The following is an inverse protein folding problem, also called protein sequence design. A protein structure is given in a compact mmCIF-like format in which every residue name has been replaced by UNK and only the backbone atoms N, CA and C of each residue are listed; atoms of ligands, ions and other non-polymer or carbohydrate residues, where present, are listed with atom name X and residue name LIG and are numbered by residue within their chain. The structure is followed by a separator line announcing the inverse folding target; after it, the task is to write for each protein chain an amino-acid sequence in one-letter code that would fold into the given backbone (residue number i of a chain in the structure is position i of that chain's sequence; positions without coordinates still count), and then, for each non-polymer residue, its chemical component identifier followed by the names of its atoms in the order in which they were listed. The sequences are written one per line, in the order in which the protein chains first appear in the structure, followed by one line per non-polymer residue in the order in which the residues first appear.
data_IF_968007610570
#
_entry.id   IF_968007610570
#
_cell.length_a   1.000
_cell.length_b   1.000
_cell.length_c   1.000
_cell.angle_alpha   90.00
_cell.angle_beta   90.00
_cell.angle_gamma   90.00
#
_symmetry.space_group_name_H-M   'P 1'
#
loop_
_entity.id
_entity.type
_entity.pdbx_description
1 polymer ?
#
# COMPACT_ATOMS: atom_id res chain seq x y z
N UNK A 1 -24.55 24.10 1.07
CA UNK A 1 -22.72 23.72 1.07
C UNK A 1 -22.71 22.34 0.14
N UNK A 2 -22.58 21.68 -1.15
CA UNK A 2 -22.44 20.75 -1.59
C UNK A 2 -20.75 20.10 -0.42
N UNK A 3 -21.43 18.77 -0.32
CA UNK A 3 -20.27 17.77 0.46
C UNK A 3 -18.97 17.67 -0.75
N UNK A 4 -17.45 18.06 -0.90
CA UNK A 4 -17.26 17.74 -1.49
C UNK A 4 -16.13 16.24 -1.11
N UNK A 5 -16.78 15.83 -2.50
CA UNK A 5 -15.99 14.34 -2.90
C UNK A 5 -14.32 14.07 -3.22
N UNK A 6 -13.52 13.77 -1.84
CA UNK A 6 -12.13 13.39 -2.20
C UNK A 6 -12.50 12.46 -3.39
N UNK A 7 -11.37 12.96 -4.33
CA UNK A 7 -10.50 12.09 -5.29
C UNK A 7 -9.62 10.86 -4.45
N UNK A 8 -9.70 9.34 -4.72
CA UNK A 8 -9.20 8.44 -4.40
C UNK A 8 -8.47 8.09 -5.63
N UNK A 9 -6.84 7.94 -5.16
CA UNK A 9 -6.00 7.05 -6.08
C UNK A 9 -6.64 5.42 -6.58
N UNK A 10 -6.75 5.28 -7.97
CA UNK A 10 -7.11 3.94 -8.17
C UNK A 10 -6.03 3.53 -9.48
N UNK A 11 -6.07 1.97 -9.35
CA UNK A 11 -6.15 1.91 -10.82
C UNK A 11 -6.96 1.70 -11.65
N UNK A 12 -6.77 1.57 -12.99
CA UNK A 12 -8.26 1.39 -13.80
C UNK A 12 -9.16 -0.30 -13.76
N UNK A 13 -8.32 -1.43 -13.52
CA UNK A 13 -8.54 -2.48 -12.77
C UNK A 13 -9.56 -2.26 -11.66
N UNK A 14 -9.15 -1.62 -11.00
CA UNK A 14 -9.86 -1.49 -9.68
C UNK A 14 -11.50 -0.51 -10.39
N UNK A 15 -11.58 -0.20 -11.26
CA UNK A 15 -12.79 0.45 -11.83
C UNK A 15 -13.40 -0.37 -12.60
N UNK A 16 -12.84 -1.15 -13.23
CA UNK A 16 -13.18 -1.62 -14.49
C UNK A 16 -14.12 -3.07 -13.91
N UNK A 17 -13.12 -4.26 -12.93
CA UNK A 17 -13.52 -4.78 -11.96
C UNK A 17 -14.19 -4.83 -10.58
N UNK A 18 -14.92 -3.53 -11.02
CA UNK A 18 -15.22 -3.44 -9.44
C UNK A 18 -17.08 -3.31 -9.84
N UNK A 19 -17.92 -3.35 -8.71
CA UNK A 19 -19.20 -3.29 -9.08
C UNK A 19 -19.67 -2.02 -8.98
N UNK A 20 -20.17 -1.09 -10.28
CA UNK A 20 -20.94 -0.51 -10.32
C UNK A 20 -22.31 0.16 -9.90
N UNK A 21 -22.63 1.19 -9.19
CA UNK A 21 -23.91 1.02 -8.12
C UNK A 21 -24.29 2.66 -8.09
N UNK A 22 -25.50 3.39 -8.38
CA UNK A 22 -25.99 4.34 -8.23
C UNK A 22 -27.44 4.81 -7.25
N UNK A 23 -27.15 4.12 -6.50
CA UNK A 23 -28.44 4.39 -5.12
C UNK A 23 -28.22 5.56 -4.17
N UNK A 24 -27.14 5.79 -4.21
CA UNK A 24 -26.67 7.08 -3.75
C UNK A 24 -25.66 7.66 -4.67
N UNK A 25 -25.91 8.04 -5.76
CA UNK A 25 -25.19 8.68 -6.66
C UNK A 25 -24.32 7.71 -7.36
N UNK A 26 -23.26 7.90 -8.54
CA UNK A 26 -22.77 7.25 -9.08
C UNK A 26 -21.69 6.88 -8.41
N UNK A 27 -21.32 5.50 -8.30
CA UNK A 27 -20.18 5.49 -7.94
C UNK A 27 -19.53 3.39 -7.83
N UNK A 28 -18.40 3.10 -8.16
CA UNK A 28 -17.56 1.46 -7.74
C UNK A 28 -17.49 1.24 -6.85
N UNK A 29 -17.72 0.30 -6.51
CA UNK A 29 -16.87 -0.34 -5.14
C UNK A 29 -16.28 -1.79 -5.75
N UNK A 30 -14.64 -0.68 -5.94
CA UNK A 30 -13.47 -1.76 -5.67
C UNK A 30 -14.00 -3.17 -5.79
N UNK A 31 -12.95 -4.48 -6.25
CA UNK A 31 -12.14 -5.50 -5.33
C UNK A 31 -12.19 -5.42 -3.90
N UNK A 32 -11.51 -4.22 -3.82
CA UNK A 32 -11.16 -4.16 -2.23
C UNK A 32 -11.78 -3.30 -1.61
N UNK A 33 -13.22 -3.41 -1.69
CA UNK A 33 -13.88 -2.79 -1.07
C UNK A 33 -14.21 -0.97 -0.81
N UNK A 34 -13.47 -0.88 -1.69
CA UNK A 34 -12.99 0.94 -1.73
C UNK A 34 -14.01 1.50 -2.60
N UNK A 35 -14.89 2.43 -2.44
CA UNK A 35 -16.01 2.96 -3.03
C UNK A 35 -15.55 4.04 -4.19
N UNK A 36 -15.23 4.07 -5.17
CA UNK A 36 -14.63 5.02 -5.87
C UNK A 36 -15.83 6.25 -6.71
N UNK A 37 -16.13 6.69 -6.11
CA UNK A 37 -16.48 8.48 -6.73
C UNK A 37 -16.11 9.08 -7.62
N UNK A 38 -15.28 9.38 -7.20
CA UNK A 38 -14.17 10.44 -7.94
C UNK A 38 -12.48 9.83 -7.47
N UNK A 39 -11.85 9.80 -9.03
CA UNK A 39 -11.15 8.72 -9.23
C UNK A 39 -9.68 9.91 -9.41
N UNK A 40 -8.51 9.57 -8.87
CA UNK A 40 -6.96 9.85 -9.42
C UNK A 40 -6.67 8.95 -10.12
N UNK A 41 -6.30 8.89 -11.72
CA UNK A 41 -5.92 8.03 -12.88
C UNK A 41 -4.67 8.64 -13.06
N UNK A 42 -3.47 7.71 -13.42
CA UNK A 42 -1.90 7.95 -14.24
C UNK A 42 -2.11 6.75 -14.93
N UNK A 43 -1.86 7.23 -16.61
CA UNK A 43 -1.50 6.10 -17.22
C UNK A 43 -1.34 6.76 -18.51
N UNK A 44 -0.79 6.02 -19.25
CA UNK A 44 -0.57 6.43 -20.64
C UNK A 44 -1.80 6.70 -22.33
N UNK A 45 -2.01 7.45 -22.70
CA UNK A 45 -2.98 7.73 -23.06
C UNK A 45 -3.01 6.72 -24.82
N UNK A 46 -3.43 5.48 -24.92
CA UNK A 46 -3.13 5.30 -26.35
C UNK A 46 -3.94 4.85 -27.54
N UNK A 47 -5.32 5.97 -27.21
CA UNK A 47 -6.46 6.46 -28.12
C UNK A 47 -6.59 7.64 -28.02
N UNK A 48 -6.81 8.36 -29.03
CA UNK A 48 -7.79 9.85 -28.61
C UNK A 48 -8.40 10.04 -29.53
N UNK A 49 -9.28 10.15 -29.67
CA UNK A 49 -10.29 10.97 -30.60
C UNK A 49 -11.16 12.65 -29.86
N UNK A 50 -11.36 13.36 -31.15
CA UNK A 50 -11.95 14.82 -31.09
C UNK A 50 -12.65 15.02 -31.94
N UNK A 51 -13.88 15.29 -32.09
CA UNK A 51 -14.36 16.24 -32.50
C UNK A 51 -14.92 17.55 -31.61
N UNK A 52 -15.61 18.72 -32.63
CA UNK A 52 -16.01 19.83 -32.07
C UNK A 52 -16.83 20.00 -30.64
N UNK A 53 -17.43 18.88 -30.60
CA UNK A 53 -18.33 19.06 -29.26
C UNK A 53 -18.25 17.46 -28.56
N UNK A 54 -17.06 16.55 -29.04
CA UNK A 54 -16.85 15.59 -28.06
C UNK A 54 -15.63 15.42 -28.34
N UNK A 55 -14.88 14.86 -27.09
CA UNK A 55 -13.69 14.48 -27.46
C UNK A 55 -13.64 12.80 -26.32
N UNK A 56 -12.22 12.12 -26.50
CA UNK A 56 -12.80 10.74 -25.72
C UNK A 56 -10.90 10.73 -25.65
N UNK A 57 -10.26 10.04 -24.83
CA UNK A 57 -9.19 9.47 -24.32
C UNK A 57 -9.51 8.14 -24.19
N UNK A 58 -8.54 7.04 -24.60
CA UNK A 58 -8.63 5.67 -23.75
C UNK A 58 -7.15 6.15 -23.16
N UNK A 59 -7.04 5.37 -21.35
CA UNK A 59 -5.92 5.48 -20.52
C UNK A 59 -5.64 4.08 -20.44
N UNK A 60 -4.65 3.99 -20.66
CA UNK A 60 -3.68 2.28 -20.32
C UNK A 60 -2.59 2.91 -18.94
N UNK A 61 -3.02 1.76 -18.07
CA UNK A 61 -1.63 2.03 -16.74
C UNK A 61 -1.16 1.01 -16.37
N UNK A 62 -1.40 -0.39 -17.22
CA UNK A 62 -1.11 -1.34 -17.50
C UNK A 62 -1.63 -2.34 -16.88
N UNK A 63 -2.70 -2.07 -15.86
CA UNK A 63 -3.79 -3.39 -15.08
C UNK A 63 -5.25 -3.13 -16.20
N UNK A 64 -5.65 -2.40 -16.63
CA UNK A 64 -6.47 -2.50 -17.65
C UNK A 64 -6.65 -0.87 -18.80
N UNK A 65 -7.42 -1.36 -19.14
CA UNK A 65 -7.65 0.26 -20.03
C UNK A 65 -9.36 0.64 -19.47
N UNK A 66 -9.46 2.06 -19.41
CA UNK A 66 -10.68 2.83 -19.70
C UNK A 66 -10.76 4.12 -20.26
N UNK A 67 -12.20 4.56 -20.85
CA UNK A 67 -12.16 5.87 -21.73
C UNK A 67 -12.67 6.86 -20.60
N UNK A 68 -11.99 8.39 -20.70
CA UNK A 68 -12.38 9.49 -20.26
C UNK A 68 -13.16 10.17 -21.20
N UNK A 69 -14.29 10.40 -21.25
CA UNK A 69 -15.12 11.32 -21.79
C UNK A 69 -15.68 13.15 -21.81
N UNK A 70 -15.04 13.67 -22.74
CA UNK A 70 -15.57 15.27 -22.27
C UNK A 70 -16.53 15.75 -23.89
N UNK A 71 -17.51 16.46 -23.06
CA UNK A 71 -18.66 16.85 -24.08
C UNK A 71 -18.89 18.77 -23.95
N UNK A 72 -18.98 19.04 -24.88
CA UNK A 72 -19.31 20.67 -25.09
C UNK A 72 -17.83 21.29 -24.77
N UNK A 73 -17.91 22.45 -24.05
CA UNK A 73 -16.91 23.21 -23.70
C UNK A 73 -15.27 22.47 -22.99
N UNK A 74 -16.08 21.20 -22.35
CA UNK A 74 -14.85 20.52 -21.57
C UNK A 74 -13.83 19.74 -22.72
N UNK A 75 -14.26 19.25 -23.81
CA UNK A 75 -13.97 18.60 -24.93
C UNK A 75 -12.49 19.39 -25.34
N UNK A 76 -12.40 20.31 -25.28
CA UNK A 76 -11.54 21.35 -25.62
C UNK A 76 -10.00 20.52 -24.53
N UNK A 77 -10.54 20.27 -23.25
CA UNK A 77 -9.13 19.92 -22.81
C UNK A 77 -8.56 18.59 -23.11
N UNK A 78 -9.16 17.59 -23.58
CA UNK A 78 -9.32 16.46 -24.22
C UNK A 78 -8.29 16.56 -25.67
N UNK A 79 -8.55 17.51 -26.25
CA UNK A 79 -8.51 17.51 -27.78
C UNK A 79 -6.66 18.24 -27.80
N UNK A 80 -6.39 18.47 -26.41
CA UNK A 80 -4.70 18.90 -26.44
C UNK A 80 -3.69 17.83 -26.19
N UNK A 81 -4.44 16.75 -25.53
CA UNK A 81 -3.44 15.43 -25.15
C UNK A 81 -3.17 14.67 -26.40
N UNK A 82 -1.90 14.48 -26.16
CA UNK A 82 -1.08 13.33 -27.10
C UNK A 82 -1.23 11.83 -26.71
N UNK A 83 -1.44 11.13 -27.99
CA UNK A 83 -1.22 10.26 -27.38
C UNK A 83 0.29 9.34 -27.51
N UNK A 84 0.39 8.47 -26.66
CA UNK A 84 1.51 8.30 -26.11
C UNK A 84 1.81 8.62 -24.90
N UNK A 85 1.56 10.21 -24.30
CA UNK A 85 1.46 10.63 -23.15
C UNK A 85 0.75 10.04 -21.74
N UNK A 86 1.86 10.15 -21.26
CA UNK A 86 2.16 9.74 -19.56
C UNK A 86 0.77 10.83 -19.08
N UNK A 87 -0.26 11.01 -18.42
CA UNK A 87 -1.45 11.52 -18.30
C UNK A 87 -1.80 11.24 -16.97
N UNK A 88 -1.94 12.40 -15.93
CA UNK A 88 -3.04 12.26 -14.97
C UNK A 88 -4.08 12.84 -15.09
N UNK A 89 -5.20 12.01 -14.59
CA UNK A 89 -7.03 11.80 -14.53
C UNK A 89 -7.72 12.51 -13.42
N UNK A 90 -7.79 13.24 -13.30
CA UNK A 90 -9.14 12.96 -12.20
C UNK A 90 -10.54 13.41 -12.79
N UNK A 91 -11.38 12.16 -12.37
CA UNK A 91 -12.66 12.55 -12.97
C UNK A 91 -13.36 11.66 -11.58
N UNK A 92 -14.83 11.94 -12.75
CA UNK A 92 -15.88 11.36 -12.16
C UNK A 92 -16.40 9.42 -12.79
N UNK A 93 -16.12 8.90 -11.59
CA UNK A 93 -16.97 7.71 -12.25
C UNK A 93 -18.20 8.01 -12.90
N UNK A 94 -18.69 7.27 -14.07
CA UNK A 94 -19.64 7.37 -14.93
C UNK A 94 -19.88 5.63 -15.18
N UNK A 95 -21.23 5.14 -16.03
CA UNK A 95 -21.60 4.08 -16.49
C UNK A 95 -22.87 4.13 -17.17
N UNK A 96 -22.58 3.67 -18.55
CA UNK A 96 -23.53 3.45 -19.31
C UNK A 96 -23.26 2.28 -20.57
N UNK A 97 -24.65 1.43 -20.65
CA UNK A 97 -24.83 0.07 -20.95
C UNK A 97 -24.18 -0.52 -20.92
N UNK A 98 -23.72 -0.46 -19.29
CA UNK A 98 -23.38 -1.64 -18.73
C UNK A 98 -21.12 -1.36 -18.67
N UNK A 99 -20.61 -0.07 -19.95
CA UNK A 99 -19.16 -0.05 -19.78
C UNK A 99 -18.86 1.17 -18.88
N UNK A 100 -18.29 0.82 -17.60
CA UNK A 100 -17.82 2.34 -16.73
C UNK A 100 -16.62 3.22 -17.79
N UNK A 101 -16.89 4.50 -17.30
CA UNK A 101 -15.78 5.50 -17.97
C UNK A 101 -15.92 6.86 -17.06
N UNK A 102 -14.68 7.44 -17.67
CA UNK A 102 -14.14 8.84 -16.31
C UNK A 102 -14.80 9.93 -16.80
N UNK A 103 -16.01 10.79 -16.54
CA UNK A 103 -15.62 12.24 -16.95
C UNK A 103 -14.35 13.38 -16.23
N UNK A 104 -14.04 13.70 -17.13
CA UNK A 104 -12.93 14.08 -16.28
C UNK A 104 -13.00 15.61 -15.53
N UNK A 105 -11.90 16.10 -14.72
CA UNK A 105 -12.47 17.54 -14.72
C UNK A 105 -10.54 18.17 -14.79
N UNK A 106 -10.14 17.40 -14.48
CA UNK A 106 -8.72 18.13 -14.61
C UNK A 106 -7.58 16.65 -15.69
N UNK A 107 -6.84 17.41 -16.70
CA UNK A 107 -6.04 16.53 -16.94
C UNK A 107 -4.62 17.17 -17.14
N UNK A 108 -3.93 16.38 -16.87
CA UNK A 108 -2.10 17.01 -16.68
C UNK A 108 -1.33 16.10 -17.53
N UNK A 109 -0.70 15.99 -18.50
CA UNK A 109 0.55 15.62 -19.25
C UNK A 109 1.65 15.40 -17.73
N UNK A 110 2.25 14.55 -17.78
CA UNK A 110 3.42 14.26 -16.42
C UNK A 110 4.48 13.75 -17.78
N UNK A 111 5.67 14.78 -16.81
CA UNK A 111 6.67 14.61 -17.54
C UNK A 111 7.86 13.33 -17.34
N UNK A 112 8.02 12.86 -15.73
CA UNK A 112 8.62 12.49 -15.28
C UNK A 112 7.82 10.91 -15.43
N UNK A 113 8.37 9.82 -15.90
CA UNK A 113 7.88 8.67 -15.17
C UNK A 113 7.47 7.80 -13.88
N UNK A 114 8.47 8.48 -12.89
CA UNK A 114 8.38 7.88 -12.23
C UNK A 114 7.26 8.27 -11.33
N UNK A 115 6.03 9.38 -11.59
CA UNK A 115 5.17 9.27 -11.03
C UNK A 115 4.42 8.20 -11.20
N UNK A 116 4.15 7.63 -11.78
CA UNK A 116 3.51 6.15 -12.20
C UNK A 116 4.03 5.34 -11.30
N UNK A 117 5.11 5.06 -10.52
CA UNK A 117 5.38 4.21 -9.13
C UNK A 117 5.01 4.98 -8.00
N UNK A 118 4.80 6.16 -7.80
CA UNK A 118 4.50 7.41 -6.69
C UNK A 118 3.23 7.14 -6.89
N UNK A 119 2.37 7.08 -8.20
CA UNK A 119 0.69 6.91 -8.06
C UNK A 119 0.60 5.35 -7.32
N UNK A 120 0.98 4.71 -7.70
CA UNK A 120 0.67 3.23 -7.24
C UNK A 120 1.06 3.03 -6.22
N UNK A 121 2.17 3.41 -5.47
CA UNK A 121 2.58 3.27 -3.55
C UNK A 121 1.61 4.13 -3.04
N UNK A 122 1.00 5.14 -3.83
CA UNK A 122 -0.16 6.20 -2.77
C UNK A 122 -1.16 5.61 -2.80
N UNK A 123 -1.52 4.90 -4.34
CA UNK A 123 -2.44 4.03 -4.00
C UNK A 123 -2.55 3.12 -3.20
N UNK A 124 -1.73 1.89 -2.76
CA UNK A 124 -1.89 0.96 -2.10
C UNK A 124 -1.88 1.80 -1.20
N UNK A 125 -0.90 2.93 -0.08
CA UNK A 125 -1.63 3.23 1.05
C UNK A 125 -2.91 3.97 0.97
N UNK A 126 -3.49 4.56 0.11
CA UNK A 126 -4.67 4.64 0.17
C UNK A 126 -5.66 3.66 0.57
N UNK A 127 -5.84 2.31 -0.16
CA UNK A 127 -6.76 1.66 -0.20
C UNK A 127 -6.46 0.90 1.04
N UNK A 128 -5.46 0.57 1.49
CA UNK A 128 -5.18 0.28 3.24
C UNK A 128 -6.32 0.90 4.17
N UNK A 129 -5.56 2.36 3.93
CA UNK A 129 -6.36 3.37 4.67
C UNK A 129 -8.10 3.26 4.62
N UNK A 130 -8.60 3.62 3.56
CA UNK A 130 -10.11 3.46 3.32
C UNK A 130 -10.94 2.09 3.29
N UNK A 131 -9.85 0.65 2.81
CA UNK A 131 -10.87 -0.26 2.70
C UNK A 131 -11.38 -0.92 3.68
N UNK A 132 -11.38 -0.15 5.13
CA UNK A 132 -11.55 -0.07 6.53
C UNK A 132 -10.90 -1.64 6.95
N UNK A 133 -9.47 -2.39 6.08
CA UNK A 133 -8.53 -2.92 6.63
C UNK A 133 -7.72 -2.08 7.22
N UNK A 134 -7.73 -2.60 8.35
CA UNK A 134 -6.47 -2.35 9.23
C UNK A 134 -4.97 -3.02 8.37
N UNK A 135 -4.04 -2.57 8.09
CA UNK A 135 -2.98 -2.62 8.03
C UNK A 135 -3.13 -3.84 9.33
N UNK A 136 -1.87 -4.89 9.04
CA UNK A 136 -1.88 -5.77 10.98
C UNK A 136 -1.13 -5.05 11.03
N UNK A 137 -1.15 -4.00 12.08
CA UNK A 137 -1.35 -2.95 12.80
C UNK A 137 0.17 -3.54 13.75
N UNK A 138 1.38 -2.50 12.96
CA UNK A 138 2.34 -3.01 13.40
C UNK A 138 2.37 -2.27 14.73
N UNK A 139 1.53 -2.89 16.03
CA UNK A 139 0.77 -1.74 17.08
C UNK A 139 1.74 -1.53 18.01
N UNK A 140 3.18 -2.15 17.93
CA UNK A 140 4.02 -1.85 18.65
C UNK A 140 5.02 0.00 18.29
N UNK A 141 4.23 0.53 17.66
CA UNK A 141 5.29 1.06 17.39
C UNK A 141 4.13 2.99 17.72
N UNK A 142 2.83 2.91 18.65
CA UNK A 142 2.58 4.06 18.75
C UNK A 142 2.35 3.98 20.25
N UNK A 143 3.14 3.42 20.80
CA UNK A 143 3.16 3.10 22.43
C UNK A 143 4.63 3.46 22.60
N UNK A 144 5.65 3.39 22.10
CA UNK A 144 6.61 4.33 22.24
C UNK A 144 7.24 5.31 22.70
N UNK A 145 6.06 6.03 21.87
CA UNK A 145 7.00 7.46 21.46
C UNK A 145 6.36 8.56 22.86
N UNK A 146 5.23 7.98 23.57
CA UNK A 146 3.90 8.56 24.58
C UNK A 146 4.96 8.36 26.04
N UNK A 147 6.18 7.59 26.56
CA UNK A 147 6.48 7.25 27.55
C UNK A 147 7.96 7.84 27.74
N UNK A 148 8.55 8.97 27.25
CA UNK A 148 9.54 9.59 27.78
C UNK A 148 9.52 11.15 27.96
N UNK A 149 8.83 11.27 29.33
CA UNK A 149 9.06 11.74 30.28
C UNK A 149 9.55 11.02 31.62
N UNK A 150 10.94 11.79 32.55
CA UNK A 150 11.51 10.60 33.79
C UNK A 150 10.68 11.61 35.04
N UNK A 151 10.77 10.20 35.63
CA UNK A 151 10.97 10.48 36.99
C UNK A 151 11.24 9.31 38.00
N UNK A 152 12.12 9.23 38.81
CA UNK A 152 12.37 8.38 39.66
C UNK A 152 12.15 6.87 39.74
N UNK A 153 13.53 6.14 40.05
CA UNK A 153 13.32 4.69 41.13
C UNK A 153 13.99 4.96 42.28
N UNK A 154 13.46 4.72 43.34
CA UNK A 154 14.11 2.93 43.74
C UNK A 154 12.95 2.02 43.93
N UNK A 155 13.39 0.80 43.66
CA UNK A 155 13.80 -0.13 44.22
C UNK A 155 12.56 -1.02 45.24
N UNK A 156 12.26 -2.37 45.06
CA UNK A 156 12.04 -3.55 45.72
C UNK A 156 11.33 -4.63 45.22
N UNK A 157 11.84 -6.12 45.06
CA UNK A 157 11.79 -7.03 44.64
C UNK A 157 10.62 -7.98 45.78
N UNK A 158 9.96 -8.75 44.61
CA UNK A 158 9.87 -10.24 44.98
C UNK A 158 8.40 -10.46 43.59
N UNK A 159 8.96 -11.54 43.00
CA UNK A 159 8.17 -12.21 42.87
C UNK A 159 6.58 -12.30 42.19
N UNK A 160 6.07 -12.26 41.19
CA UNK A 160 4.64 -12.70 40.69
C UNK A 160 5.12 -13.19 39.31
N UNK A 161 4.61 -14.06 38.79
CA UNK A 161 4.17 -14.63 36.97
C UNK A 161 3.11 -13.13 37.12
N UNK A 162 3.77 -12.76 35.77
CA UNK A 162 2.94 -12.08 34.85
C UNK A 162 3.02 -12.47 33.66
N UNK A 163 1.63 -13.06 33.13
CA UNK A 163 1.48 -13.27 31.35
C UNK A 163 1.64 -11.79 30.78
N UNK A 164 3.01 -12.19 29.99
CA UNK A 164 3.03 -11.08 29.35
C UNK A 164 2.15 -11.32 27.88
N UNK A 165 1.60 -10.30 27.35
CA UNK A 165 0.89 -10.12 26.14
C UNK A 165 0.93 -11.02 24.95
N UNK A 166 -0.03 -11.77 24.32
CA UNK A 166 0.07 -12.87 23.00
C UNK A 166 0.14 -11.98 22.06
N UNK A 167 0.97 -11.59 21.56
CA UNK A 167 1.58 -10.58 20.67
C UNK A 167 2.82 -10.57 19.95
N UNK A 168 3.29 -11.16 20.43
CA UNK A 168 5.21 -11.67 20.03
C UNK A 168 4.73 -13.35 19.75
N UNK A 169 5.00 -13.56 18.57
CA UNK A 169 4.26 -15.08 17.59
C UNK A 169 5.44 -15.85 18.42
N UNK A 170 5.09 -17.18 18.73
CA UNK A 170 6.22 -18.04 19.39
C UNK A 170 7.38 -18.50 18.48
N UNK A 171 7.17 -18.39 17.75
CA UNK A 171 8.12 -18.54 16.50
C UNK A 171 9.24 -17.02 16.58
N UNK A 172 8.65 -15.77 16.61
CA UNK A 172 9.71 -14.82 16.48
C UNK A 172 10.57 -14.95 18.20
N UNK A 173 9.88 -15.42 19.01
CA UNK A 173 10.54 -15.51 20.74
C UNK A 173 11.81 -16.66 19.92
N UNK A 174 11.44 -17.90 19.57
CA UNK A 174 12.24 -18.70 19.34
C UNK A 174 13.81 -17.98 18.36
N UNK A 175 13.37 -17.55 17.48
CA UNK A 175 14.21 -17.18 16.58
C UNK A 175 15.28 -16.12 17.23
N UNK A 176 14.70 -15.03 18.39
CA UNK A 176 15.58 -14.49 19.34
C UNK A 176 16.46 -14.84 20.01
N UNK A 177 15.64 -16.04 21.04
CA UNK A 177 16.70 -17.04 21.20
C UNK A 177 17.46 -17.78 20.85
N UNK A 178 17.28 -18.47 19.98
CA UNK A 178 18.24 -19.08 19.01
C UNK A 178 19.43 -18.27 18.80
N UNK A 179 19.17 -17.06 18.25
CA UNK A 179 20.30 -16.04 17.89
C UNK A 179 21.09 -15.83 19.18
N UNK A 180 20.46 -15.27 20.30
CA UNK A 180 21.07 -15.28 21.68
C UNK A 180 21.51 -16.28 22.18
N UNK A 181 21.33 -17.49 21.87
CA UNK A 181 22.22 -18.49 22.40
C UNK A 181 23.30 -19.44 21.56
N UNK A 182 23.29 -18.62 20.15
CA UNK A 182 24.23 -19.01 19.32
C UNK A 182 25.12 -18.09 18.96
N UNK A 183 24.86 -17.11 19.32
CA UNK A 183 25.88 -15.79 18.81
C UNK A 183 26.89 -15.79 19.31
N UNK A 184 28.13 -16.55 18.93
CA UNK A 184 29.47 -16.48 18.86
C UNK A 184 30.14 -14.71 18.85
N UNK A 185 30.84 -13.97 19.30
CA UNK A 185 31.13 -12.60 18.91
C UNK A 185 31.27 -12.48 17.31
N UNK A 186 30.78 -12.97 16.45
CA UNK A 186 30.68 -12.48 14.79
C UNK A 186 29.10 -12.32 14.62
N UNK A 187 27.93 -13.34 15.05
CA UNK A 187 26.48 -13.63 15.03
C UNK A 187 26.26 -14.94 14.55
N UNK A 188 25.09 -15.04 13.81
CA UNK A 188 24.73 -16.40 13.76
C UNK A 188 24.21 -16.11 12.01
N UNK A 189 25.20 -16.75 11.24
CA UNK A 189 24.34 -16.86 9.83
C UNK A 189 23.00 -17.09 9.79
N UNK A 190 22.45 -16.69 8.44
CA UNK A 190 21.07 -16.71 7.91
C UNK A 190 20.43 -18.38 7.44
N UNK A 191 21.64 -18.47 7.36
CA UNK A 191 21.72 -20.36 6.61
C UNK A 191 20.93 -21.53 7.82
N UNK A 192 22.00 -20.71 9.20
CA UNK A 192 21.88 -21.73 10.29
C UNK A 192 20.77 -21.31 11.02
N UNK A 193 20.05 -20.26 10.89
CA UNK A 193 18.81 -19.96 11.28
C UNK A 193 17.83 -20.82 10.68
N UNK A 194 17.63 -20.59 9.00
CA UNK A 194 17.22 -21.47 8.39
C UNK A 194 16.83 -22.83 8.25
N UNK A 195 18.15 -23.33 8.68
CA UNK A 195 18.26 -24.81 8.88
C UNK A 195 17.13 -25.57 10.16
N UNK A 196 18.17 -24.58 10.84
CA UNK A 196 17.40 -24.64 12.28
C UNK A 196 15.71 -25.20 11.90
N UNK A 197 15.05 -24.08 12.05
CA UNK A 197 13.69 -24.03 12.09
C UNK A 197 12.79 -24.65 10.81
N UNK A 198 13.71 -25.33 9.65
CA UNK A 198 13.44 -25.87 8.70
C UNK A 198 13.11 -27.69 9.45
N UNK A 199 14.02 -27.97 10.03
CA UNK A 199 13.87 -29.05 10.78
C UNK A 199 12.66 -29.17 11.72
N UNK A 200 12.21 -28.21 12.23
CA UNK A 200 11.01 -27.93 13.31
C UNK A 200 9.29 -28.01 12.24
N UNK A 201 9.78 -27.72 10.78
CA UNK A 201 8.94 -27.87 9.63
C UNK A 201 8.21 -26.16 9.47
N UNK A 202 9.03 -25.43 9.63
CA UNK A 202 8.56 -24.11 9.14
C UNK A 202 9.02 -23.97 7.75
N UNK A 203 8.38 -23.32 7.27
CA UNK A 203 9.19 -22.91 5.57
C UNK A 203 10.13 -21.79 5.43
N UNK A 204 11.13 -21.73 4.42
CA UNK A 204 12.20 -21.10 4.46
C UNK A 204 11.79 -19.71 4.40
N UNK A 205 10.67 -19.32 3.08
CA UNK A 205 10.32 -18.19 3.05
C UNK A 205 9.58 -17.15 4.20
N UNK A 206 9.46 -18.21 4.84
CA UNK A 206 8.36 -17.47 6.41
C UNK A 206 9.37 -16.99 7.39
N UNK A 207 10.21 -17.83 7.85
CA UNK A 207 11.14 -17.74 8.69
C UNK A 207 12.17 -16.54 8.30
N UNK A 208 12.55 -16.50 6.55
CA UNK A 208 13.28 -15.29 6.09
C UNK A 208 12.65 -14.04 6.15
N UNK A 209 11.50 -14.42 6.06
CA UNK A 209 10.43 -13.08 5.92
C UNK A 209 10.80 -12.41 7.76
N UNK A 210 10.96 -13.40 8.37
CA UNK A 210 10.45 -13.19 10.19
C UNK A 210 12.05 -12.46 10.01
N UNK A 211 12.80 -13.00 9.53
CA UNK A 211 13.97 -12.71 10.29
C UNK A 211 14.53 -10.94 9.65
N UNK A 212 13.79 -10.52 8.39
CA UNK A 212 13.75 -9.38 7.41
C UNK A 212 12.82 -8.27 9.09
N UNK A 213 12.01 -8.86 8.99
CA UNK A 213 10.92 -8.60 9.67
C UNK A 213 11.37 -7.74 10.79
N UNK A 214 12.21 -8.80 12.16
CA UNK A 214 13.17 -8.50 13.23
C UNK A 214 14.35 -7.29 13.09
N UNK A 215 14.80 -7.71 11.47
CA UNK A 215 15.92 -6.51 11.74
C UNK A 215 15.16 -5.09 11.30
N UNK A 216 14.33 -5.11 10.53
CA UNK A 216 13.40 -3.91 10.70
C UNK A 216 13.20 -3.13 11.34
N UNK A 217 12.43 -4.24 12.46
CA UNK A 217 12.55 -3.60 13.84
C UNK A 217 13.22 -3.49 15.23
N UNK A 218 14.64 -3.44 14.52
CA UNK A 218 15.39 -2.96 15.60
C UNK A 218 16.00 -4.27 16.35
N UNK A 219 15.21 -5.37 16.08
CA UNK A 219 15.51 -6.40 17.54
C UNK A 219 16.65 -7.71 17.02
N UNK A 220 17.06 -7.38 16.01
CA UNK A 220 18.08 -8.15 15.24
C UNK A 220 19.15 -6.99 14.45
N UNK A 221 20.24 -7.18 14.91
CA UNK A 221 21.30 -6.28 13.43
C UNK A 221 22.39 -7.16 13.09
N UNK A 222 22.54 -7.18 11.79
CA UNK A 222 23.63 -7.33 10.50
C UNK A 222 24.62 -6.74 11.08
N UNK A 223 25.79 -8.18 11.47
CA UNK A 223 27.06 -7.64 11.56
C UNK A 223 27.96 -7.55 10.22
N UNK A 224 27.23 -8.59 9.47
CA UNK A 224 28.02 -9.07 7.70
C UNK A 224 26.96 -9.55 7.32
N UNK A 225 27.24 -9.62 6.06
CA UNK A 225 26.03 -9.79 4.92
C UNK A 225 25.22 -10.75 5.25
N UNK A 226 24.59 -11.20 6.00
CA UNK A 226 23.20 -12.32 6.11
C UNK A 226 23.76 -12.91 7.43
N UNK A 227 24.70 -12.29 8.46
CA UNK A 227 24.86 -12.56 9.85
C UNK A 227 24.21 -11.66 10.91
N UNK A 228 23.27 -11.97 11.81
CA UNK A 228 22.35 -11.50 12.51
C UNK A 228 23.03 -11.62 13.85
N UNK A 229 23.29 -10.29 15.07
CA UNK A 229 22.87 -10.40 16.37
C UNK A 229 21.98 -10.14 17.21
N UNK A 230 21.29 -10.20 18.30
CA UNK A 230 20.75 -9.67 18.79
C UNK A 230 21.33 -8.58 19.27
N UNK A 231 20.36 -7.06 19.00
CA UNK A 231 20.50 -6.13 19.12
C UNK A 231 20.77 -5.54 20.63
N UNK A 232 20.10 -5.77 22.05
CA UNK A 232 20.57 -5.73 23.58
C UNK A 232 21.72 -6.16 23.51
N UNK A 233 23.28 -6.63 22.86
CA UNK A 233 23.93 -7.65 23.29
C UNK A 233 25.30 -6.73 22.76
#
# INVERSE_FOLDING_TARGET
MRERITAVRASVSDIVNGTYKKDNGPYVISPHGVELRRVVLVGSVVEHFARKDLASITIDDGTETIKAWAFDDEAESLEKTATDALTLVVGKVREREGEVYIIPEIIRQIEDPNYLSLHLLERYSGMITESGATPPVISEFQETLSATAPADTPESTDTEESEEPEVFGKVNRQILQFIENHADKGGVPISDILEFFEERGHARSDIQLKVINLHDLGKIMEVSRGVYRHANT
#
